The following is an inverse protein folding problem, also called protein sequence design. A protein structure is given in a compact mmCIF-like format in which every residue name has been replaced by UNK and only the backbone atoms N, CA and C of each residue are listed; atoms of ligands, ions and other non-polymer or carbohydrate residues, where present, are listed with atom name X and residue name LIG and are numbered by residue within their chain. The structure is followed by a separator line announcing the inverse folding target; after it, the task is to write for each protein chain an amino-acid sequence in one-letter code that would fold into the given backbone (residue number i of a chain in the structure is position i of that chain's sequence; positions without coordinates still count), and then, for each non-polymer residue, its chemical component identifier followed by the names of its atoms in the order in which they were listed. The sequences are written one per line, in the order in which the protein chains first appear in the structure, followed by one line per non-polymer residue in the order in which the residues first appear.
data_IF_368401086244
#
_entry.id   IF_368401086244
#
_cell.length_a   1.000
_cell.length_b   1.000
_cell.length_c   1.000
_cell.angle_alpha   90.00
_cell.angle_beta   90.00
_cell.angle_gamma   90.00
#
_symmetry.space_group_name_H-M   'P 1'
#
loop_
_entity.id
_entity.type
_entity.pdbx_description
1 polymer ?
#
# COMPACT_ATOMS: atom_id res chain seq x y z
N UNK A 1 231.57 3.05 -3.94
CA UNK A 1 230.39 4.16 -4.70
C UNK A 1 229.57 3.34 -5.65
N UNK A 2 229.54 1.94 -4.90
CA UNK A 2 228.13 1.60 -4.18
C UNK A 2 227.71 2.97 -3.96
N UNK A 3 226.58 2.89 -3.98
CA UNK A 3 225.64 3.43 -3.28
C UNK A 3 224.20 3.49 -3.90
N UNK A 4 224.51 4.32 -4.64
CA UNK A 4 223.30 4.99 -4.91
C UNK A 4 221.88 4.72 -5.85
N UNK A 5 222.38 3.39 -6.78
CA UNK A 5 221.48 3.01 -8.34
C UNK A 5 220.20 2.01 -7.80
N UNK A 6 220.15 1.14 -6.36
CA UNK A 6 219.96 0.77 -6.08
C UNK A 6 218.42 1.12 -5.14
N UNK A 7 217.64 2.64 -5.07
CA UNK A 7 216.78 3.40 -4.68
C UNK A 7 215.85 3.51 -5.98
N UNK A 8 216.32 3.39 -7.42
CA UNK A 8 215.01 3.67 -8.53
C UNK A 8 214.44 2.53 -8.70
N UNK A 9 214.96 1.34 -8.81
CA UNK A 9 214.16 0.02 -9.20
C UNK A 9 213.34 0.09 -7.92
N UNK A 10 212.99 0.10 -6.36
CA UNK A 10 212.22 0.36 -5.68
C UNK A 10 211.18 1.43 -6.24
N UNK A 11 211.52 2.30 -6.14
CA UNK A 11 210.47 3.80 -6.62
C UNK A 11 210.17 3.07 -7.65
N UNK A 12 210.56 2.72 -8.88
CA UNK A 12 209.55 2.34 -10.14
C UNK A 12 208.33 1.30 -9.79
N UNK A 13 208.91 0.13 -8.85
CA UNK A 13 208.06 -0.75 -8.81
C UNK A 13 206.65 -0.38 -7.68
N UNK A 14 207.36 0.46 -6.89
CA UNK A 14 206.41 1.12 -6.14
C UNK A 14 205.15 1.86 -6.57
N UNK A 15 205.59 3.01 -7.59
CA UNK A 15 204.71 3.77 -8.62
C UNK A 15 204.21 2.84 -9.12
N UNK A 16 204.10 1.72 -9.53
CA UNK A 16 203.86 0.64 -10.33
C UNK A 16 202.46 -0.20 -9.37
N UNK A 17 203.11 -0.81 -8.10
CA UNK A 17 201.58 -1.03 -7.26
C UNK A 17 200.64 0.13 -7.14
N UNK A 18 201.49 1.41 -6.65
CA UNK A 18 200.82 2.66 -6.45
C UNK A 18 199.73 2.85 -7.53
N UNK A 19 200.23 2.50 -8.77
CA UNK A 19 199.24 2.88 -9.94
C UNK A 19 197.94 1.61 -9.77
N UNK A 20 199.01 0.26 -10.07
CA UNK A 20 197.33 -0.83 -9.98
C UNK A 20 196.98 -0.99 -8.88
N UNK A 21 196.87 -0.50 -7.45
CA UNK A 21 196.40 -0.14 -6.14
C UNK A 21 195.27 0.98 -6.45
N UNK A 22 195.78 1.76 -7.16
CA UNK A 22 194.84 3.03 -7.45
C UNK A 22 193.87 2.65 -8.31
N UNK A 23 193.89 2.14 -9.44
CA UNK A 23 192.97 1.79 -10.65
C UNK A 23 192.09 0.20 -9.95
N UNK A 24 192.62 -0.67 -8.79
CA UNK A 24 192.07 -1.01 -8.44
C UNK A 24 191.05 -1.14 -7.49
N UNK A 25 191.63 0.50 -6.15
CA UNK A 25 190.70 0.81 -5.92
C UNK A 25 189.50 2.18 -6.28
N UNK A 26 189.73 2.40 -7.84
CA UNK A 26 188.68 3.12 -8.67
C UNK A 26 188.00 2.12 -9.30
N UNK A 27 188.43 0.47 -9.50
CA UNK A 27 187.64 -0.28 -10.26
C UNK A 27 186.69 -0.94 -8.92
N UNK A 28 186.72 -0.62 -7.89
CA UNK A 28 186.19 -1.09 -6.42
C UNK A 28 185.16 -0.06 -6.30
N UNK A 29 186.15 1.42 -6.22
CA UNK A 29 184.68 2.26 -6.13
C UNK A 29 183.26 2.23 -7.40
N UNK A 30 184.12 1.93 -8.78
CA UNK A 30 183.04 1.75 -9.71
C UNK A 30 182.40 0.60 -9.90
N UNK A 31 182.81 -0.36 -9.23
CA UNK A 31 182.10 -1.62 -8.45
C UNK A 31 180.77 -1.71 -7.82
N UNK A 32 180.98 -0.62 -6.50
CA UNK A 32 180.28 -0.29 -5.58
C UNK A 32 179.50 0.87 -6.19
N UNK A 33 179.69 1.73 -6.43
CA UNK A 33 179.00 2.42 -7.29
C UNK A 33 177.67 2.09 -7.76
N UNK A 34 178.21 1.25 -8.81
CA UNK A 34 177.20 0.19 -9.82
C UNK A 34 176.22 -0.37 -9.17
N UNK A 35 176.86 -0.96 -8.02
CA UNK A 35 175.81 -2.54 -6.50
C UNK A 35 175.08 -0.78 -6.13
N UNK A 36 175.49 0.30 -6.01
CA UNK A 36 174.53 1.25 -5.28
C UNK A 36 173.56 1.97 -5.95
N UNK A 37 173.64 2.44 -7.32
CA UNK A 37 173.03 2.48 -8.76
C UNK A 37 172.27 1.27 -8.71
N UNK A 38 172.48 0.17 -8.97
CA UNK A 38 171.79 -0.92 -8.94
C UNK A 38 171.02 -1.27 -7.63
N UNK A 39 170.67 -1.17 -6.50
CA UNK A 39 170.42 -1.01 -5.44
C UNK A 39 169.47 -0.10 -5.43
N UNK A 40 169.45 1.29 -5.76
CA UNK A 40 168.72 2.86 -5.96
C UNK A 40 168.02 2.00 -6.85
N UNK A 41 167.87 1.53 -7.94
CA UNK A 41 166.91 1.01 -9.14
C UNK A 41 166.04 0.24 -9.23
N UNK A 42 166.58 -0.93 -8.16
CA UNK A 42 165.35 -1.88 -7.92
C UNK A 42 164.91 -1.42 -6.54
N UNK A 43 165.33 -0.76 -5.85
CA UNK A 43 164.25 0.53 -5.13
C UNK A 43 163.13 1.04 -5.72
N UNK A 44 163.60 1.59 -6.48
CA UNK A 44 162.41 2.43 -7.55
C UNK A 44 161.84 1.68 -8.12
N UNK A 45 162.65 0.43 -9.09
CA UNK A 45 161.29 -0.04 -9.37
C UNK A 45 160.56 -1.06 -8.33
N UNK A 46 160.72 -1.55 -7.30
CA UNK A 46 159.53 -1.96 -6.14
C UNK A 46 158.76 -0.90 -6.06
N UNK A 47 159.50 0.02 -5.54
CA UNK A 47 158.07 1.22 -5.16
C UNK A 47 157.52 1.70 -6.74
N UNK A 48 157.72 1.97 -7.28
CA UNK A 48 157.04 1.79 -8.64
C UNK A 48 155.99 0.64 -9.15
N UNK A 49 156.36 -0.05 -8.64
CA UNK A 49 155.39 -1.73 -8.99
C UNK A 49 154.50 -1.99 -7.34
N UNK A 50 154.99 -1.37 -6.44
CA UNK A 50 153.87 -1.18 -5.30
C UNK A 50 153.05 0.24 -5.64
N UNK A 51 153.45 1.12 -6.28
CA UNK A 51 152.00 2.65 -6.81
C UNK A 51 151.26 1.78 -7.92
N UNK A 52 151.91 1.36 -9.00
CA UNK A 52 151.22 0.64 -9.90
C UNK A 52 149.80 -0.45 -9.41
N UNK A 53 150.46 -1.02 -8.80
CA UNK A 53 149.32 -1.93 -7.68
C UNK A 53 148.23 -1.29 -6.95
N UNK A 54 148.49 -0.20 -5.74
CA UNK A 54 147.43 0.37 -5.65
C UNK A 54 146.89 1.50 -6.36
N UNK A 55 147.26 1.85 -7.93
CA UNK A 55 146.55 2.41 -8.47
C UNK A 55 145.68 1.25 -9.54
N UNK A 56 146.21 0.41 -9.26
CA UNK A 56 144.88 -0.82 -9.90
C UNK A 56 143.93 -0.92 -9.01
N UNK A 57 144.44 -1.13 -7.59
CA UNK A 57 143.25 -1.48 -6.37
C UNK A 57 142.31 -0.40 -6.04
N UNK A 58 142.72 0.82 -6.61
CA UNK A 58 141.86 1.66 -6.56
C UNK A 58 141.04 1.78 -8.13
N UNK A 59 141.50 2.03 -9.18
CA UNK A 59 140.17 1.87 -10.49
C UNK A 59 139.76 0.68 -10.33
N UNK A 60 139.83 -0.07 -10.05
CA UNK A 60 138.96 -1.71 -9.48
C UNK A 60 137.97 -1.26 -8.52
N UNK A 61 138.36 -0.10 -7.58
CA UNK A 61 137.65 0.07 -6.18
C UNK A 61 136.10 1.30 -6.84
N UNK A 62 137.14 2.65 -7.91
CA UNK A 62 136.49 3.35 -8.82
C UNK A 62 135.07 2.40 -9.45
N UNK A 63 135.73 1.31 -10.08
CA UNK A 63 134.58 0.94 -11.20
C UNK A 63 133.54 0.03 -10.11
N UNK A 64 133.73 -0.31 -9.10
CA UNK A 64 132.94 -1.65 -7.91
C UNK A 64 131.60 0.07 -7.73
N UNK A 65 132.41 1.38 -7.21
CA UNK A 65 131.36 2.39 -6.72
C UNK A 65 130.53 3.29 -8.14
N UNK A 66 131.39 2.83 -8.85
CA UNK A 66 130.44 3.11 -9.81
C UNK A 66 129.27 2.48 -10.40
N UNK A 67 129.43 1.05 -10.55
CA UNK A 67 128.37 -0.49 -10.48
C UNK A 67 127.44 -0.11 -9.53
N UNK A 68 128.23 0.02 -8.61
CA UNK A 68 126.76 0.12 -7.51
C UNK A 68 126.04 1.84 -7.23
N UNK A 69 126.57 2.39 -7.46
CA UNK A 69 126.00 4.11 -7.88
C UNK A 69 125.17 3.86 -8.95
N UNK A 70 124.73 3.66 -10.16
CA UNK A 70 124.12 2.85 -11.48
C UNK A 70 122.89 1.83 -10.86
N UNK A 71 123.55 0.76 -10.09
CA UNK A 71 123.11 0.01 -9.14
C UNK A 71 121.55 0.45 -8.41
N UNK A 72 122.53 1.94 -7.76
CA UNK A 72 120.99 2.56 -6.77
C UNK A 72 120.57 3.80 -7.65
N UNK A 73 120.83 4.13 -8.74
CA UNK A 73 120.55 5.41 -9.29
C UNK A 73 118.94 4.60 -9.88
N UNK A 74 119.39 3.16 -10.62
CA UNK A 74 117.73 2.41 -11.21
C UNK A 74 117.08 2.27 -10.50
N UNK A 75 117.63 1.78 -9.68
CA UNK A 75 116.49 1.08 -8.45
C UNK A 75 115.53 2.63 -7.89
N UNK A 76 116.22 3.80 -7.56
CA UNK A 76 115.91 4.62 -6.95
C UNK A 76 115.09 5.44 -8.25
N UNK A 77 115.28 5.68 -9.45
CA UNK A 77 114.05 5.76 -10.77
C UNK A 77 113.33 4.45 -10.71
N UNK A 78 113.35 3.43 -10.63
CA UNK A 78 112.14 2.42 -10.14
C UNK A 78 111.25 2.82 -9.11
N UNK A 79 111.61 3.47 -8.38
CA UNK A 79 111.06 3.46 -6.61
C UNK A 79 109.98 4.80 -6.73
N UNK A 80 111.24 5.77 -7.99
CA UNK A 80 110.36 7.16 -7.87
C UNK A 80 109.02 7.19 -9.02
N UNK A 81 109.07 6.26 -10.33
CA UNK A 81 108.48 5.51 -10.93
C UNK A 81 106.50 4.92 -10.03
N UNK A 82 107.17 4.09 -9.63
CA UNK A 82 106.36 3.64 -8.55
C UNK A 82 105.42 4.14 -7.77
N UNK A 83 106.45 5.35 -7.18
CA UNK A 83 105.75 6.41 -6.12
C UNK A 83 104.91 7.40 -7.20
N UNK A 84 105.09 7.79 -8.06
CA UNK A 84 104.63 8.74 -8.81
C UNK A 84 102.91 7.92 -9.78
N UNK A 85 103.12 6.42 -9.84
CA UNK A 85 101.91 5.85 -10.36
C UNK A 85 101.36 5.17 -9.24
N UNK A 86 101.68 4.95 -7.86
CA UNK A 86 100.67 5.09 -6.55
C UNK A 86 99.76 6.01 -6.44
N UNK A 87 100.75 7.29 -6.61
CA UNK A 87 99.98 8.99 -5.87
C UNK A 87 99.04 9.30 -7.23
N UNK A 88 98.94 8.86 -8.72
CA UNK A 88 98.36 8.80 -9.36
C UNK A 88 96.79 7.84 -9.60
N UNK A 89 97.38 6.90 -9.12
CA UNK A 89 95.91 6.27 -8.73
C UNK A 89 95.56 6.34 -7.27
N UNK A 90 96.11 7.16 -6.43
CA UNK A 90 95.07 7.46 -5.24
C UNK A 90 94.68 8.71 -5.24
N UNK A 91 95.13 9.49 -6.39
CA UNK A 91 94.64 10.70 -6.89
C UNK A 91 93.04 10.37 -7.49
N UNK A 92 93.25 9.35 -8.57
CA UNK A 92 91.95 8.57 -9.07
C UNK A 92 91.26 8.29 -8.11
N UNK A 93 91.33 7.37 -6.89
CA UNK A 93 90.79 6.66 -6.10
C UNK A 93 89.83 7.74 -5.51
N UNK A 94 90.25 9.03 -5.03
CA UNK A 94 90.23 10.29 -4.01
C UNK A 94 88.97 10.93 -5.43
N UNK A 95 88.71 10.93 -6.56
CA UNK A 95 87.87 11.42 -7.13
C UNK A 95 86.70 10.67 -7.38
N UNK A 96 87.14 9.12 -7.64
CA UNK A 96 86.01 8.02 -7.58
C UNK A 96 85.21 8.42 -6.30
N UNK A 97 85.59 8.20 -4.80
CA UNK A 97 85.36 8.61 -3.68
C UNK A 97 84.37 9.85 -3.77
N UNK A 98 84.65 10.81 -4.32
CA UNK A 98 83.77 12.24 -4.13
C UNK A 98 82.87 12.26 -5.14
N UNK A 99 82.82 11.34 -6.23
CA UNK A 99 81.61 10.93 -7.20
C UNK A 99 80.86 10.14 -6.47
N UNK A 100 81.26 9.16 -5.76
CA UNK A 100 79.93 8.34 -4.83
C UNK A 100 79.61 8.88 -3.33
N UNK A 101 79.98 9.58 -2.96
CA UNK A 101 79.78 10.15 -1.52
C UNK A 101 78.53 11.63 -2.23
N UNK A 102 78.93 12.47 -3.34
CA UNK A 102 77.79 13.24 -3.79
C UNK A 102 76.80 12.56 -4.22
N UNK A 103 77.22 11.12 -4.80
CA UNK A 103 76.14 10.31 -5.55
C UNK A 103 74.75 9.88 -4.28
N UNK A 104 75.49 9.25 -3.11
CA UNK A 104 74.95 8.98 -1.97
C UNK A 104 73.93 9.75 -1.25
N UNK A 105 74.66 11.17 -1.22
CA UNK A 105 73.68 12.43 -0.89
C UNK A 105 72.63 12.64 -1.43
N UNK A 106 72.40 12.54 -2.87
CA UNK A 106 71.49 13.00 -4.01
C UNK A 106 70.55 11.83 -3.43
N UNK A 107 71.02 10.65 -3.64
CA UNK A 107 70.24 9.41 -3.08
C UNK A 107 69.38 9.35 -2.03
N UNK A 108 70.38 9.72 -0.90
CA UNK A 108 69.41 10.20 0.39
C UNK A 108 68.36 11.45 0.16
N UNK A 109 68.70 12.73 -0.20
CA UNK A 109 67.95 13.40 -0.46
C UNK A 109 66.42 13.27 -1.57
N UNK A 110 66.94 12.01 -2.19
CA UNK A 110 65.63 12.01 -2.74
C UNK A 110 64.80 10.37 -1.93
N UNK A 111 65.53 9.70 -1.27
CA UNK A 111 65.00 9.01 -0.30
C UNK A 111 63.57 10.04 0.87
N UNK A 112 64.86 10.91 1.38
CA UNK A 112 63.61 11.95 2.41
C UNK A 112 62.31 12.38 1.31
N UNK A 113 62.36 12.97 0.07
CA UNK A 113 61.38 13.31 -0.47
C UNK A 113 60.52 11.97 -1.35
N UNK A 114 60.70 11.24 -0.78
CA UNK A 114 59.90 9.85 -1.96
C UNK A 114 59.23 9.44 -0.15
N UNK A 115 59.80 9.10 1.22
CA UNK A 115 59.11 9.11 2.28
C UNK A 115 58.12 9.72 2.69
N UNK A 116 58.40 11.03 2.63
CA UNK A 116 57.40 11.92 2.54
C UNK A 116 56.53 12.13 2.27
N UNK A 117 56.48 11.97 0.33
CA UNK A 117 55.55 11.42 -0.40
C UNK A 117 54.81 10.73 0.20
N UNK A 118 55.27 9.46 0.61
CA UNK A 118 54.87 8.17 1.48
C UNK A 118 53.76 8.60 2.45
N UNK A 119 54.27 9.26 2.93
CA UNK A 119 53.79 9.98 4.61
C UNK A 119 52.06 10.63 4.03
N UNK A 120 52.09 11.40 2.97
CA UNK A 120 51.23 12.34 2.55
C UNK A 120 50.43 11.02 2.24
N UNK A 121 50.85 10.34 1.68
CA UNK A 121 49.91 9.56 0.53
C UNK A 121 48.72 8.77 1.59
N UNK A 122 49.63 8.18 2.92
CA UNK A 122 49.04 7.47 3.92
C UNK A 122 47.67 8.25 4.34
N UNK A 123 48.09 9.73 4.92
CA UNK A 123 47.56 10.37 5.80
C UNK A 123 45.93 10.74 4.90
N UNK A 124 46.48 11.03 3.02
CA UNK A 124 45.29 11.12 2.32
C UNK A 124 44.20 9.64 2.19
N UNK A 125 44.83 8.28 1.94
CA UNK A 125 44.45 7.47 2.44
C UNK A 125 43.40 7.00 3.65
N UNK A 126 43.94 7.32 4.84
CA UNK A 126 42.97 6.79 6.10
C UNK A 126 41.97 8.65 6.26
N UNK A 127 41.98 9.81 5.70
CA UNK A 127 41.38 10.76 5.67
C UNK A 127 40.21 10.15 4.45
N UNK A 128 40.54 9.33 3.39
CA UNK A 128 39.51 8.91 2.60
C UNK A 128 38.62 7.61 2.89
N UNK A 129 39.56 7.00 3.84
CA UNK A 129 38.90 5.54 5.00
C UNK A 129 37.94 6.24 5.74
N UNK A 130 38.26 7.73 6.39
CA UNK A 130 37.66 7.74 7.56
C UNK A 130 36.06 8.59 6.88
N UNK A 131 35.92 8.84 6.04
CA UNK A 131 34.99 9.66 5.24
C UNK A 131 34.11 8.49 4.69
N UNK A 132 34.43 7.69 4.29
CA UNK A 132 33.88 6.67 3.36
C UNK A 132 33.23 6.16 4.58
N UNK A 133 33.95 5.62 5.72
CA UNK A 133 33.29 5.05 6.89
C UNK A 133 32.10 6.21 7.67
N UNK A 134 32.26 7.41 7.68
CA UNK A 134 31.14 8.32 7.97
C UNK A 134 30.01 8.14 6.80
N UNK A 135 30.42 8.15 5.58
CA UNK A 135 29.36 8.01 4.47
C UNK A 135 28.47 6.73 4.88
N UNK A 136 28.91 5.89 4.21
CA UNK A 136 28.77 4.34 5.11
C UNK A 136 27.65 3.96 6.25
N UNK A 137 28.00 4.45 7.50
CA UNK A 137 27.17 4.99 8.97
C UNK A 137 25.90 5.92 8.44
N UNK A 138 26.31 7.21 7.60
CA UNK A 138 24.58 7.93 6.97
C UNK A 138 24.01 6.98 5.78
N UNK A 139 24.88 6.43 5.01
CA UNK A 139 23.78 5.66 4.24
C UNK A 139 22.55 4.66 5.31
N UNK A 140 23.19 3.91 5.37
CA UNK A 140 22.96 2.86 6.68
C UNK A 140 21.81 3.41 7.46
N UNK A 141 21.91 4.35 7.95
CA UNK A 141 20.77 5.15 8.67
C UNK A 141 19.53 5.43 8.03
N UNK A 142 20.03 5.97 6.48
CA UNK A 142 18.92 6.95 5.55
C UNK A 142 17.81 5.26 5.14
N UNK A 143 18.66 4.14 4.91
CA UNK A 143 17.98 3.01 4.62
C UNK A 143 17.03 2.41 5.39
N UNK A 144 17.92 2.80 6.46
CA UNK A 144 16.50 2.00 8.02
C UNK A 144 15.63 3.23 8.21
N UNK A 145 15.85 4.66 7.67
CA UNK A 145 14.75 5.20 7.83
C UNK A 145 13.92 5.43 6.24
N UNK A 146 14.06 4.62 5.68
CA UNK A 146 13.76 4.08 3.94
C UNK A 146 12.39 3.14 4.25
N UNK A 147 13.39 1.81 4.44
CA UNK A 147 12.77 0.78 5.28
C UNK A 147 10.88 1.08 5.80
N UNK A 148 11.16 2.21 7.37
CA UNK A 148 10.56 2.33 8.24
C UNK A 148 9.63 3.57 7.66
N UNK A 149 9.50 3.88 6.77
CA UNK A 149 8.89 5.11 5.76
C UNK A 149 8.12 4.03 4.47
N UNK A 150 8.37 3.41 3.88
CA UNK A 150 7.72 1.57 3.29
C UNK A 150 6.84 1.48 4.15
N UNK A 151 7.72 0.24 5.30
CA UNK A 151 6.53 0.10 6.14
C UNK A 151 5.28 0.96 6.27
N UNK A 152 5.40 2.35 6.77
CA UNK A 152 3.88 2.96 6.72
C UNK A 152 3.48 3.58 5.71
N UNK A 153 3.54 3.73 4.45
CA UNK A 153 2.94 3.81 3.30
C UNK A 153 2.45 2.43 2.67
N UNK A 154 2.85 1.40 2.95
CA UNK A 154 1.78 -0.13 2.97
C UNK A 154 1.16 -0.32 3.99
N UNK A 155 1.44 0.27 4.89
CA UNK A 155 -0.20 0.52 6.22
C UNK A 155 -0.80 0.85 5.88
N UNK A 156 -0.48 2.49 4.77
CA UNK A 156 -1.30 3.51 5.10
C UNK A 156 -2.16 3.38 3.63
N UNK A 157 -1.55 2.51 2.60
CA UNK A 157 -2.03 1.52 1.66
C UNK A 157 -3.44 0.94 2.09
N UNK A 158 -2.50 -0.66 2.79
CA UNK A 158 -3.83 -1.41 3.05
C UNK A 158 -4.94 -0.62 3.82
N UNK A 159 -4.98 0.61 4.53
CA UNK A 159 -5.76 0.99 5.08
C UNK A 159 -6.91 1.80 4.26
N UNK A 160 -6.21 2.52 3.10
CA UNK A 160 -7.39 2.77 2.05
C UNK A 160 -8.20 1.58 1.20
N UNK A 161 -7.44 0.43 0.53
CA UNK A 161 -8.04 -0.39 0.34
C UNK A 161 -9.20 -0.88 1.17
N UNK A 162 -8.73 -1.12 2.48
CA UNK A 162 -9.95 -1.27 3.55
C UNK A 162 -11.23 -0.11 3.36
N UNK A 163 -11.08 1.03 3.58
CA UNK A 163 -12.11 1.88 3.48
C UNK A 163 -13.01 2.18 1.94
N UNK A 164 -12.17 1.79 0.71
CA UNK A 164 -12.60 1.40 -0.66
C UNK A 164 -13.52 0.13 -0.61
N UNK A 165 -13.09 -0.53 -0.02
CA UNK A 165 -14.30 -1.86 -0.05
C UNK A 165 -15.54 -1.60 0.99
N UNK A 166 -14.84 -0.81 2.22
CA UNK A 166 -16.12 -0.62 3.37
C UNK A 166 -17.29 0.58 2.27
N UNK A 167 -16.51 1.41 1.75
CA UNK A 167 -17.68 2.49 0.46
C UNK A 167 -18.24 1.37 -0.60
N UNK A 168 -17.29 0.89 -1.09
CA UNK A 168 -18.20 -0.38 -2.17
C UNK A 168 -19.17 -0.87 -1.68
N UNK A 169 -19.15 -1.61 -0.08
CA UNK A 169 -20.29 -2.42 0.48
C UNK A 169 -21.58 -1.07 0.63
N UNK A 170 -21.08 -0.19 1.37
CA UNK A 170 -22.33 0.94 1.75
C UNK A 170 -23.07 1.52 0.63
N UNK A 171 -22.33 1.52 -0.48
CA UNK A 171 -22.82 2.37 -1.88
C UNK A 171 -23.92 1.10 -2.92
N UNK A 172 -23.37 0.11 -2.06
CA UNK A 172 -24.62 -1.37 -3.00
C UNK A 172 -25.54 -1.22 -2.17
N UNK A 173 -25.53 -0.88 -0.78
CA UNK A 173 -26.67 -1.40 0.53
C UNK A 173 -27.34 0.22 -0.16
N UNK A 174 -26.83 1.16 -0.01
CA UNK A 174 -27.88 2.37 -0.57
C UNK A 174 -28.43 1.85 -1.80
N UNK A 175 -27.97 1.86 -2.96
CA UNK A 175 -28.78 1.84 -4.32
C UNK A 175 -29.75 0.13 -3.86
N UNK A 176 -29.47 -0.75 -2.84
CA UNK A 176 -30.81 -1.49 -2.24
C UNK A 176 -31.59 -1.15 -1.91
N UNK A 177 -30.95 0.26 -0.59
CA UNK A 177 -32.65 0.88 0.11
C UNK A 177 -33.52 1.93 -1.36
N UNK A 178 -32.49 2.67 -1.69
CA UNK A 178 -33.11 3.16 -3.02
C UNK A 178 -34.18 2.67 -3.41
N UNK A 179 -34.37 1.70 -4.44
CA UNK A 179 -34.97 0.55 -5.28
C UNK A 179 -35.74 -0.22 -4.16
N UNK A 180 -35.88 0.16 -2.31
CA UNK A 180 -36.47 -0.36 -1.57
C UNK A 180 -37.69 0.89 -1.19
N UNK A 181 -37.24 1.94 -1.44
CA UNK A 181 -38.13 3.27 -1.30
C UNK A 181 -38.74 3.28 -2.58
N UNK A 182 -38.46 3.29 -3.35
CA UNK A 182 -39.23 3.54 -5.06
C UNK A 182 -40.32 2.64 -4.80
N UNK A 183 -39.94 1.03 -4.50
CA UNK A 183 -41.24 0.59 -4.23
C UNK A 183 -41.96 0.62 -3.30
N UNK A 184 -41.78 1.36 -2.27
CA UNK A 184 -42.98 1.55 -1.00
C UNK A 184 -43.57 3.05 -1.63
N UNK A 185 -42.82 3.91 -2.41
CA UNK A 185 -43.67 5.22 -2.84
C UNK A 185 -44.96 4.36 -3.71
N UNK A 186 -44.35 3.72 -4.90
CA UNK A 186 -44.97 3.11 -5.50
C UNK A 186 -46.65 2.52 -5.41
N UNK A 187 -46.29 1.61 -3.84
CA UNK A 187 -47.36 1.17 -3.05
C UNK A 187 -47.97 2.13 -2.64
N UNK A 188 -47.89 3.55 -1.96
CA UNK A 188 -48.21 4.07 -1.69
C UNK A 188 -48.96 5.18 -2.46
N UNK A 189 -48.25 5.45 -3.82
CA UNK A 189 -49.49 5.90 -4.79
C UNK A 189 -50.34 4.53 -5.22
N UNK A 190 -50.37 3.80 -5.65
CA UNK A 190 -51.50 2.52 -5.86
C UNK A 190 -52.80 2.53 -4.69
N UNK A 191 -52.64 3.13 -3.00
CA UNK A 191 -53.25 2.92 -2.23
C UNK A 191 -53.72 4.60 -2.09
N UNK A 192 -53.20 5.49 -2.66
CA UNK A 192 -54.09 6.78 -2.57
C UNK A 192 -54.54 6.31 -3.97
N UNK A 193 -54.83 6.18 -5.07
CA UNK A 193 -55.52 6.27 -6.22
C UNK A 193 -56.62 5.17 -5.86
N UNK A 194 -56.75 3.70 -5.05
CA UNK A 194 -57.51 3.11 -5.03
C UNK A 194 -58.50 3.88 -3.65
N UNK A 195 -57.63 4.63 -2.57
CA UNK A 195 -58.86 5.26 -1.63
C UNK A 195 -59.70 6.40 -2.71
N UNK A 196 -58.86 7.49 -3.40
CA UNK A 196 -59.29 8.11 -4.14
C UNK A 196 -60.37 7.28 -5.23
N UNK A 197 -60.41 6.34 -5.85
CA UNK A 197 -61.32 5.79 -6.44
C UNK A 197 -62.94 5.05 -5.19
N UNK A 198 -62.18 4.64 -3.97
CA UNK A 198 -63.67 4.60 -2.91
C UNK A 198 -64.28 5.43 -2.83
N UNK A 199 -63.45 6.73 -2.78
CA UNK A 199 -64.26 7.95 -2.22
C UNK A 199 -65.05 8.32 -3.07
N UNK A 200 -64.60 8.40 -4.38
CA UNK A 200 -65.68 8.65 -5.47
C UNK A 200 -66.86 7.83 -5.50
N UNK A 201 -66.67 6.34 -5.71
CA UNK A 201 -67.64 6.07 -5.48
C UNK A 201 -68.72 5.70 -3.85
N UNK A 202 -68.00 6.09 -3.07
CA UNK A 202 -68.57 6.66 -1.73
C UNK A 202 -69.65 8.26 -1.97
N UNK A 203 -69.13 9.32 -2.60
CA UNK A 203 -69.62 10.57 -2.78
C UNK A 203 -70.72 10.26 -3.84
N UNK A 204 -70.25 8.65 -5.30
CA UNK A 204 -71.82 8.58 -6.01
C UNK A 204 -72.96 8.26 -4.80
N UNK A 205 -72.80 6.80 -4.17
CA UNK A 205 -73.57 6.24 -3.33
C UNK A 205 -74.37 7.30 -2.27
N UNK A 206 -73.58 8.22 -1.86
CA UNK A 206 -74.40 9.21 -1.16
C UNK A 206 -75.48 9.75 -1.97
N UNK A 207 -74.92 10.35 -2.69
CA UNK A 207 -75.51 10.96 -4.16
C UNK A 207 -76.75 10.27 -4.81
N UNK A 208 -76.59 9.27 -4.68
CA UNK A 208 -77.72 8.37 -5.10
C UNK A 208 -78.88 7.92 -3.86
N UNK A 209 -78.43 7.59 -2.11
CA UNK A 209 -78.79 7.81 -1.34
C UNK A 209 -79.59 9.19 -1.15
N UNK A 210 -78.91 10.10 -1.33
CA UNK A 210 -79.65 11.87 -1.07
C UNK A 210 -81.05 11.70 -2.54
N UNK A 211 -80.80 10.81 -3.34
CA UNK A 211 -81.52 11.38 -4.56
C UNK A 211 -82.92 10.15 -4.50
N UNK A 212 -82.66 9.15 -3.58
CA UNK A 212 -83.52 8.33 -3.12
C UNK A 212 -84.72 8.50 -2.20
N UNK A 213 -83.60 9.19 -1.01
CA UNK A 213 -84.48 9.90 -0.08
C UNK A 213 -85.25 11.09 -0.59
N UNK A 214 -84.78 11.74 -1.46
CA UNK A 214 -86.06 12.89 -2.56
C UNK A 214 -87.00 12.38 -3.06
N UNK A 215 -86.77 10.76 -3.56
CA UNK A 215 -88.26 10.17 -4.43
C UNK A 215 -88.95 9.83 -3.15
N UNK A 216 -88.47 8.82 -2.10
CA UNK A 216 -89.29 8.61 -1.07
C UNK A 216 -90.49 9.95 -0.29
N UNK A 217 -89.29 11.20 -0.40
CA UNK A 217 -90.28 12.49 0.52
C UNK A 217 -91.55 13.02 -0.58
N UNK A 218 -91.28 12.59 -1.47
CA UNK A 218 -92.29 12.89 -2.92
C UNK A 218 -93.58 11.69 -2.38
N UNK A 219 -93.35 10.11 -2.95
CA UNK A 219 -93.50 9.46 -2.45
C UNK A 219 -94.97 9.49 -0.81
N UNK A 220 -93.86 9.69 -0.01
CA UNK A 220 -94.62 10.19 1.35
C UNK A 220 -95.56 11.04 1.19
N UNK A 221 -95.04 12.52 0.40
CA UNK A 221 -96.30 13.31 0.13
C UNK A 221 -97.08 12.96 -0.91
N UNK A 222 -97.03 12.30 -2.23
CA UNK A 222 -98.21 12.07 -2.88
C UNK A 222 -99.36 10.40 -1.87
N UNK A 223 -98.89 10.01 -0.66
CA UNK A 223 -99.09 9.13 0.04
C UNK A 223 -100.47 9.82 1.04
N UNK A 224 -99.60 11.07 1.74
CA UNK A 224 -100.00 11.62 2.63
C UNK A 224 -101.62 12.39 1.66
N UNK A 225 -101.27 12.90 0.68
CA UNK A 225 -102.38 13.66 0.12
C UNK A 225 -103.66 12.74 -0.47
N UNK A 226 -103.20 11.24 -1.04
CA UNK A 226 -104.00 10.18 -1.04
C UNK A 226 -104.84 9.69 0.35
N UNK A 227 -104.26 9.54 1.19
CA UNK A 227 -104.97 9.18 2.53
C UNK A 227 -105.61 10.46 3.02
N UNK A 228 -105.02 11.94 3.05
CA UNK A 228 -106.50 13.24 3.16
C UNK A 228 -107.23 12.92 2.55
N UNK A 229 -107.34 12.94 1.03
CA UNK A 229 -108.19 12.47 0.48
C UNK A 229 -109.11 10.97 0.30
N UNK A 230 -108.29 10.32 0.66
CA UNK A 230 -109.39 8.72 1.51
C UNK A 230 -110.16 9.38 2.25
N UNK A 231 -109.34 10.05 3.07
CA UNK A 231 -110.32 10.34 4.57
C UNK A 231 -111.37 11.46 4.22
N UNK A 232 -111.07 12.05 3.62
CA UNK A 232 -112.40 12.99 2.61
C UNK A 232 -113.43 12.35 1.95
N UNK A 233 -112.85 11.51 1.34
CA UNK A 233 -114.15 10.27 0.72
C UNK A 233 -115.29 9.53 2.02
N UNK A 234 -113.99 8.86 2.81
CA UNK A 234 -114.58 7.79 3.99
C UNK A 234 -115.57 8.82 4.89
N UNK A 235 -115.58 10.01 5.03
CA UNK A 235 -116.14 11.36 5.66
C UNK A 235 -117.46 11.57 5.32
N UNK A 236 -117.05 11.64 3.44
CA UNK A 236 -118.03 11.84 2.64
C UNK A 236 -119.16 11.00 3.07
N UNK A 237 -118.71 9.19 2.96
CA UNK A 237 -119.43 8.30 2.22
C UNK A 237 -120.33 8.16 3.81
N UNK A 238 -119.65 8.43 4.99
CA UNK A 238 -120.47 8.38 6.40
C UNK A 238 -121.25 9.57 6.20
N UNK A 239 -121.39 10.59 6.15
CA UNK A 239 -122.38 11.46 6.23
C UNK A 239 -123.65 11.41 5.00
N UNK A 240 -123.48 10.41 4.00
CA UNK A 240 -124.24 10.18 3.28
C UNK A 240 -124.87 9.18 3.54
N UNK A 241 -124.69 8.14 4.22
CA UNK A 241 -125.23 6.83 4.96
C UNK A 241 -125.43 7.47 6.34
N UNK A 242 -125.20 8.64 7.14
CA UNK A 242 -125.97 9.49 7.74
C UNK A 242 -127.49 10.11 7.49
N UNK A 243 -127.16 10.53 6.32
CA UNK A 243 -128.80 11.04 5.24
C UNK A 243 -129.64 9.80 5.41
N UNK A 244 -128.91 8.77 4.74
CA UNK A 244 -129.91 7.44 3.99
C UNK A 244 -130.45 6.76 5.65
N UNK A 245 -129.70 7.13 6.75
CA UNK A 245 -130.84 6.39 7.93
C UNK A 245 -131.43 7.36 8.45
N UNK A 246 -131.34 8.84 8.01
CA UNK A 246 -132.23 9.59 7.91
C UNK A 246 -133.32 9.46 7.20
N UNK A 247 -133.28 9.42 6.12
CA UNK A 247 -134.16 9.15 5.11
C UNK A 247 -135.14 7.77 5.34
N UNK A 248 -133.95 6.77 5.78
CA UNK A 248 -135.23 5.36 6.51
C UNK A 248 -136.16 5.62 7.28
N UNK A 249 -135.10 6.43 8.23
CA UNK A 249 -136.03 7.18 9.54
C UNK A 249 -137.78 7.88 9.07
N UNK A 250 -137.51 8.68 7.94
CA UNK A 250 -138.26 9.31 7.59
C UNK A 250 -139.46 8.44 6.97
N UNK A 251 -138.70 7.60 5.94
CA UNK A 251 -139.89 6.60 5.06
C UNK A 251 -140.45 5.79 6.17
N UNK A 252 -140.11 5.08 7.26
CA UNK A 252 -140.44 4.70 8.22
C UNK A 252 -141.79 5.45 8.87
N UNK A 253 -140.97 6.60 9.06
CA UNK A 253 -142.53 7.62 9.95
C UNK A 253 -143.72 7.46 8.91
N UNK A 254 -143.18 8.29 8.01
CA UNK A 254 -144.48 8.21 7.00
C UNK A 254 -144.76 6.78 6.82
N UNK A 255 -144.34 6.03 6.32
CA UNK A 255 -145.00 4.25 6.12
C UNK A 255 -146.21 4.24 7.42
N UNK A 256 -145.65 4.34 9.01
CA UNK A 256 -146.20 4.07 9.69
C UNK A 256 -147.72 5.60 10.07
N UNK A 257 -147.57 6.55 9.61
CA UNK A 257 -148.49 7.50 9.02
C UNK A 257 -149.47 6.81 8.00
N UNK A 258 -148.86 6.10 6.67
CA UNK A 258 -150.16 5.36 5.77
C UNK A 258 -150.45 4.30 6.87
N UNK A 259 -149.75 3.82 7.36
CA UNK A 259 -150.97 2.56 8.24
C UNK A 259 -151.53 3.13 9.09
N UNK A 260 -151.94 4.54 9.71
CA UNK A 260 -152.57 4.58 10.18
C UNK A 260 -154.07 5.55 9.29
N UNK A 261 -153.20 5.99 8.66
CA UNK A 261 -154.89 6.36 7.83
C UNK A 261 -155.34 5.14 6.81
N UNK A 262 -154.38 4.34 6.70
CA UNK A 262 -155.04 2.41 6.63
C UNK A 262 -156.09 2.49 7.82
N UNK A 263 -155.47 1.74 8.77
CA UNK A 263 -156.30 1.99 9.93
C UNK A 263 -157.77 2.98 9.90
N UNK A 264 -157.56 4.24 9.83
CA UNK A 264 -159.03 5.03 9.74
C UNK A 264 -159.50 4.96 8.44
N UNK A 265 -158.93 4.27 7.49
CA UNK A 265 -160.10 3.77 6.40
C UNK A 265 -160.76 2.68 6.77
N UNK A 266 -159.72 1.64 6.71
CA UNK A 266 -160.80 0.84 7.19
C UNK A 266 -161.93 0.70 8.30
N UNK A 267 -162.07 1.50 9.61
CA UNK A 267 -162.91 1.76 10.37
C UNK A 267 -163.85 2.68 9.68
N UNK A 268 -163.57 3.88 8.31
CA UNK A 268 -164.85 4.61 7.99
C UNK A 268 -165.32 3.51 6.82
N UNK A 269 -165.02 2.30 6.41
CA UNK A 269 -165.49 1.15 5.55
C UNK A 269 -166.31 0.47 6.25
N UNK A 270 -165.96 0.50 7.97
CA UNK A 270 -167.03 -0.61 8.49
C UNK A 270 -168.12 0.31 8.99
N UNK A 271 -168.17 1.56 9.10
CA UNK A 271 -169.00 2.17 9.95
C UNK A 271 -170.22 2.75 8.22
N UNK A 272 -169.56 2.61 7.28
CA UNK A 272 -170.50 3.04 6.24
C UNK A 272 -171.00 1.51 5.21
N UNK A 273 -171.03 0.44 5.64
CA UNK A 273 -171.32 -0.73 5.05
C UNK A 273 -171.59 -1.72 6.11
N UNK A 274 -172.87 -2.33 6.31
CA UNK A 274 -173.67 -2.80 7.30
C UNK A 274 -173.21 -4.25 6.95
N UNK A 275 -172.72 -5.42 7.43
CA UNK A 275 -172.33 -6.54 7.01
C UNK A 275 -170.95 -6.91 7.03
N UNK A 276 -169.87 -6.35 7.14
CA UNK A 276 -168.73 -6.45 6.96
C UNK A 276 -168.08 -6.90 8.08
N UNK A 277 -167.69 -7.84 8.32
CA UNK A 277 -166.71 -7.75 10.10
C UNK A 277 -165.20 -7.33 9.73
N UNK A 278 -165.05 -6.83 11.10
CA UNK A 278 -163.52 -6.42 10.74
C UNK A 278 -162.33 -6.81 10.38
N UNK A 279 -161.34 -6.50 9.58
CA UNK A 279 -160.16 -6.89 9.48
C UNK A 279 -159.47 -7.60 10.07
N UNK A 280 -158.99 -8.04 10.91
CA UNK A 280 -157.24 -8.08 11.91
C UNK A 280 -156.15 -8.55 11.09
N UNK A 281 -155.23 -7.35 11.58
CA UNK A 281 -153.86 -7.16 11.10
C UNK A 281 -153.38 -7.42 12.50
N UNK A 282 -151.78 -7.20 12.16
CA UNK A 282 -150.82 -7.59 13.57
C UNK A 282 -150.75 -6.31 14.44
N UNK A 283 -151.43 -5.28 13.92
CA UNK A 283 -151.28 -4.17 14.82
C UNK A 283 -152.58 -4.11 15.42
N UNK A 284 -153.61 -5.00 15.35
CA UNK A 284 -154.47 -5.32 16.13
C UNK A 284 -155.38 -7.24 16.34
N UNK A 285 -154.28 -7.18 17.13
CA UNK A 285 -154.55 -8.71 17.48
C UNK A 285 -155.86 -8.92 18.34
N UNK A 286 -156.73 -9.86 18.32
CA UNK A 286 -157.68 -10.97 18.97
C UNK A 286 -158.03 -10.99 20.75
N UNK A 287 -158.85 -10.77 21.38
CA UNK A 287 -158.49 -11.12 22.82
C UNK A 287 -158.66 -12.65 22.83
N UNK A 288 -158.20 -13.47 24.08
CA UNK A 288 -157.59 -14.70 24.65
C UNK A 288 -158.47 -15.11 25.88
N UNK A 289 -158.65 -16.69 25.50
CA UNK A 289 -159.24 -18.07 27.00
C UNK A 289 -158.85 -19.02 26.45
N UNK A 290 -159.01 -20.14 26.85
CA UNK A 290 -158.19 -20.77 28.07
C UNK A 290 -157.97 -22.49 27.72
N UNK A 291 -156.72 -23.50 28.32
CA UNK A 291 -156.24 -24.44 28.62
C UNK A 291 -156.48 -25.59 29.35
N UNK A 292 -156.17 -26.47 28.84
CA UNK A 292 -156.41 -28.18 28.82
C UNK A 292 -154.93 -29.07 29.51
N UNK A 293 -154.82 -30.23 30.07
CA UNK A 293 -153.75 -30.19 30.96
C UNK A 293 -152.63 -31.39 30.30
N UNK A 294 -150.96 -31.39 31.00
CA UNK A 294 -150.52 -32.75 30.43
C UNK A 294 -150.41 -33.98 31.31
N UNK A 295 -149.45 -34.53 31.18
CA UNK A 295 -148.69 -35.98 31.50
C UNK A 295 -147.35 -36.54 30.90
N UNK A 296 -146.85 -36.96 32.05
CA UNK A 296 -144.96 -37.60 32.38
C UNK A 296 -145.53 -39.39 32.00
N UNK A 297 -144.58 -40.19 32.30
CA UNK A 297 -143.41 -39.98 31.52
C UNK A 297 -142.71 -41.40 30.18
N UNK A 298 -141.60 -41.21 30.37
CA UNK A 298 -140.56 -42.52 29.55
C UNK A 298 -141.09 -43.62 29.75
N UNK A 299 -140.32 -44.85 29.55
CA UNK A 299 -139.40 -45.03 27.90
C UNK A 299 -140.18 -46.43 26.63
N UNK A 300 -138.99 -47.20 26.26
CA UNK A 300 -138.69 -46.82 25.04
C UNK A 300 -139.17 -47.82 23.71
N UNK A 301 -138.92 -48.55 22.65
CA UNK A 301 -138.20 -48.78 21.54
C UNK A 301 -138.86 -50.09 20.64
N UNK A 302 -138.38 -50.55 19.30
CA UNK A 302 -138.39 -49.89 17.87
C UNK A 302 -139.08 -50.85 17.17
N UNK A 303 -139.12 -50.99 15.78
CA UNK A 303 -139.73 -51.20 14.90
C UNK A 303 -140.71 -51.62 13.95
N UNK A 304 -140.50 -52.17 12.50
CA UNK A 304 -140.52 -51.32 11.28
C UNK A 304 -141.07 -51.62 9.90
N UNK A 305 -140.96 -51.25 8.96
CA UNK A 305 -141.07 -51.05 7.55
C UNK A 305 -142.66 -51.70 7.14
N UNK A 306 -142.84 -51.53 5.22
CA UNK A 306 -141.96 -51.16 4.22
C UNK A 306 -142.67 -50.50 2.87
N UNK A 307 -142.01 -50.20 2.49
CA UNK A 307 -142.57 -49.67 0.39
C UNK A 307 -143.49 -48.95 0.24
N UNK A 308 -143.64 -48.37 -0.90
CA UNK A 308 -142.62 -48.06 -2.26
C UNK A 308 -143.90 -47.09 -3.35
N UNK A 309 -143.80 -46.48 -4.30
CA UNK A 309 -142.42 -46.09 -4.92
C UNK A 309 -142.11 -44.87 -5.50
N UNK A 310 -141.70 -44.49 -6.79
CA UNK A 310 -141.25 -44.81 -7.55
C UNK A 310 -140.00 -44.22 -9.02
N UNK A 311 -139.57 -44.68 -10.09
CA UNK A 311 -138.84 -44.05 -11.47
C UNK A 311 -138.46 -42.53 -10.39
N UNK A 312 -137.14 -42.42 -10.84
CA UNK A 312 -135.58 -42.79 -11.97
C UNK A 312 -134.56 -42.11 -12.28
N UNK A 313 -133.60 -42.08 -12.36
CA UNK A 313 -132.68 -43.05 -11.75
C UNK A 313 -131.24 -42.90 -12.12
N UNK A 314 -130.29 -43.19 -11.39
CA UNK A 314 -128.82 -43.81 -11.96
C UNK A 314 -127.62 -42.27 -12.05
N UNK A 315 -126.57 -42.67 -11.96
CA UNK A 315 -125.50 -43.75 -11.92
C UNK A 315 -123.98 -43.85 -12.09
N UNK A 316 -123.25 -44.85 -11.61
CA UNK A 316 -121.79 -44.69 -12.31
C UNK A 316 -121.03 -44.19 -11.27
N UNK A 317 -119.75 -44.84 -10.87
CA UNK A 317 -119.08 -45.69 -11.31
C UNK A 317 -117.38 -44.85 -11.83
N UNK A 318 -116.39 -45.34 -11.65
CA UNK A 318 -114.87 -45.30 -12.11
C UNK A 318 -114.22 -44.28 -11.07
N UNK A 319 -112.74 -44.68 -10.77
CA UNK A 319 -111.48 -44.78 -11.33
C UNK A 319 -110.90 -44.07 -12.24
N UNK A 320 -109.68 -43.56 -12.35
CA UNK A 320 -108.67 -43.96 -11.10
C UNK A 320 -107.31 -42.83 -11.05
N UNK A 321 -106.26 -43.28 -9.78
CA UNK A 321 -104.76 -43.02 -9.78
C UNK A 321 -104.47 -41.11 -10.14
N UNK A 322 -103.40 -41.11 -9.30
CA UNK A 322 -102.67 -41.48 -8.30
C UNK A 322 -101.58 -40.27 -7.48
N UNK A 323 -101.32 -40.35 -6.23
CA UNK A 323 -99.88 -40.40 -5.83
C UNK A 323 -100.08 -38.32 -5.84
N UNK A 324 -99.36 -37.55 -4.82
CA UNK A 324 -99.05 -37.53 -3.33
C UNK A 324 -98.33 -36.70 -2.50
N UNK A 325 -98.78 -35.87 -1.59
CA UNK A 325 -97.74 -37.35 -0.24
C UNK A 325 -96.68 -37.70 -0.50
N UNK A 326 -95.43 -37.35 0.04
CA UNK A 326 -95.57 -35.79 1.37
C UNK A 326 -94.47 -35.47 1.71
N UNK A 327 -94.20 -34.31 2.54
CA UNK A 327 -94.77 -33.94 3.77
C UNK A 327 -94.12 -32.54 4.33
N UNK A 328 -94.84 -32.05 5.33
CA UNK A 328 -94.47 -30.90 6.20
C UNK A 328 -93.97 -32.07 7.68
N UNK A 329 -93.75 -30.77 8.46
CA UNK A 329 -93.02 -29.58 9.10
C UNK A 329 -91.82 -29.74 9.62
N UNK A 330 -91.23 -28.74 10.13
CA UNK A 330 -91.87 -27.24 11.06
C UNK A 330 -90.60 -26.52 11.01
N UNK A 331 -91.45 -25.07 11.23
CA UNK A 331 -90.13 -24.32 11.77
C UNK A 331 -89.86 -24.02 13.42
N UNK A 332 -89.75 -23.25 14.16
CA UNK A 332 -89.93 -21.47 13.61
C UNK A 332 -88.47 -21.03 14.22
N UNK A 333 -88.57 -19.86 13.82
CA UNK A 333 -88.26 -18.40 14.45
C UNK A 333 -86.82 -17.91 14.71
N UNK A 334 -86.86 -16.68 14.47
CA UNK A 334 -85.73 -15.77 14.88
C UNK A 334 -84.38 -15.68 14.38
N UNK A 335 -84.02 -14.19 14.39
CA UNK A 335 -82.36 -13.98 14.41
C UNK A 335 -81.51 -13.52 15.83
N UNK A 336 -80.07 -13.89 15.25
CA UNK A 336 -79.08 -13.50 16.01
C UNK A 336 -77.75 -13.41 15.71
N UNK A 337 -76.97 -12.93 15.73
CA UNK A 337 -75.25 -13.03 15.48
C UNK A 337 -74.65 -12.98 16.66
N UNK A 338 -73.89 -13.48 17.60
CA UNK A 338 -72.55 -13.80 16.92
C UNK A 338 -71.26 -14.91 16.74
N UNK A 339 -70.47 -14.77 16.03
CA UNK A 339 -69.03 -15.47 16.05
C UNK A 339 -68.70 -16.01 17.18
N UNK A 340 -67.71 -17.09 17.24
CA UNK A 340 -66.60 -17.54 16.85
C UNK A 340 -66.05 -18.62 16.20
N UNK A 341 -65.29 -19.12 15.78
CA UNK A 341 -64.03 -19.89 15.49
C UNK A 341 -64.79 -21.52 15.53
N UNK A 342 -64.56 -22.44 14.15
CA UNK A 342 -63.94 -23.14 13.80
C UNK A 342 -63.79 -23.60 13.03
N UNK A 343 -62.84 -24.92 12.52
CA UNK A 343 -61.96 -25.24 11.82
C UNK A 343 -62.32 -26.03 10.33
N UNK A 344 -61.84 -25.95 8.88
CA UNK A 344 -61.57 -26.66 7.94
C UNK A 344 -60.21 -25.42 7.22
N UNK A 345 -58.89 -25.84 6.68
CA UNK A 345 -58.36 -26.99 5.86
C UNK A 345 -58.37 -27.10 4.43
N UNK A 346 -57.29 -26.49 3.98
CA UNK A 346 -56.91 -27.59 2.73
C UNK A 346 -55.23 -27.19 2.21
N UNK A 347 -54.62 -28.30 2.14
CA UNK A 347 -53.23 -28.12 2.21
C UNK A 347 -52.70 -29.26 2.07
N UNK A 348 -52.46 -30.18 0.88
CA UNK A 348 -51.24 -30.97 0.48
C UNK A 348 -50.56 -30.86 -0.82
N UNK A 349 -49.41 -32.00 -1.06
CA UNK A 349 -48.29 -32.35 0.35
C UNK A 349 -47.27 -32.41 -0.70
N UNK A 350 -46.21 -33.15 -0.23
CA UNK A 350 -44.84 -33.66 -0.48
C UNK A 350 -43.85 -33.14 -1.95
N UNK A 351 -42.67 -32.65 -1.07
CA UNK A 351 -41.35 -33.89 -2.09
C UNK A 351 -40.58 -33.91 -3.35
N UNK A 352 -39.99 -32.92 -3.58
CA UNK A 352 -38.69 -33.01 -4.49
C UNK A 352 -37.20 -31.96 -3.89
N UNK A 353 -36.05 -32.74 -3.80
CA UNK A 353 -34.74 -32.52 -3.69
C UNK A 353 -34.20 -31.06 -4.12
N UNK A 354 -33.14 -30.41 -4.13
CA UNK A 354 -31.85 -30.63 -3.32
C UNK A 354 -31.46 -29.59 -2.65
N UNK A 355 -30.51 -29.59 -1.69
CA UNK A 355 -28.99 -29.85 -2.18
C UNK A 355 -27.95 -30.18 -0.96
N UNK A 356 -27.00 -30.31 -1.52
CA UNK A 356 -25.94 -31.36 -1.69
C UNK A 356 -24.53 -29.89 -1.33
N UNK A 357 -23.90 -30.43 -0.30
CA UNK A 357 -23.08 -30.89 1.18
C UNK A 357 -22.91 -30.15 2.07
N UNK A 358 -22.27 -31.17 2.94
CA UNK A 358 -21.30 -31.03 4.75
C UNK A 358 -20.44 -29.92 4.12
N UNK A 359 -19.64 -29.89 5.15
CA UNK A 359 -19.07 -30.04 6.30
C UNK A 359 -18.90 -29.63 7.69
N UNK A 360 -19.63 -30.30 8.81
CA UNK A 360 -18.62 -29.70 10.05
C UNK A 360 -17.38 -30.96 10.57
N UNK A 361 -16.66 -31.22 11.65
CA UNK A 361 -17.20 -30.84 12.61
C UNK A 361 -15.85 -30.00 13.57
N UNK A 362 -16.10 -29.34 14.76
CA UNK A 362 -14.78 -28.92 15.57
C UNK A 362 -14.29 -29.70 16.99
N UNK A 363 -13.30 -29.57 17.38
CA UNK A 363 -12.66 -30.52 18.41
C UNK A 363 -11.90 -29.49 19.83
N UNK A 364 -13.12 -29.93 20.99
CA UNK A 364 -12.66 -29.83 22.41
C UNK A 364 -11.86 -29.06 22.93
N UNK A 365 -11.66 -27.53 24.19
CA UNK A 365 -10.87 -27.27 24.51
C UNK A 365 -9.96 -27.82 25.86
N UNK A 366 -9.63 -27.21 26.61
CA UNK A 366 -8.36 -28.06 27.98
C UNK A 366 -8.60 -26.34 28.87
N UNK A 367 -8.17 -27.54 30.11
CA UNK A 367 -8.79 -26.02 30.95
C UNK A 367 -7.16 -25.55 31.87
N UNK A 368 -6.86 -24.45 32.28
CA UNK A 368 -6.64 -23.87 33.88
C UNK A 368 -4.89 -24.53 34.15
N UNK A 369 -4.14 -23.55 34.54
CA UNK A 369 -4.67 -22.40 35.35
C UNK A 369 -3.18 -21.77 35.85
N UNK A 370 -3.96 -20.32 36.37
CA UNK A 370 -3.73 -19.05 37.05
C UNK A 370 -2.30 -18.72 37.00
N UNK A 371 -2.15 -17.64 36.74
CA UNK A 371 -0.87 -16.35 37.40
C UNK A 371 -1.45 -15.07 37.67
N UNK A 372 -1.25 -14.73 38.83
CA UNK A 372 -1.11 -12.72 39.06
C UNK A 372 -0.53 -11.96 37.81
N UNK A 373 -0.77 -10.74 37.76
CA UNK A 373 -1.02 -9.81 38.52
C UNK A 373 -1.63 -8.57 38.08
N UNK A 374 -2.11 -7.42 39.33
CA UNK A 374 -2.51 -6.51 38.67
C UNK A 374 -1.28 -5.12 38.66
N UNK A 375 -1.67 -3.93 38.81
CA UNK A 375 -2.73 -2.95 38.44
C UNK A 375 -2.76 -2.15 37.48
N UNK A 376 -3.99 -1.17 36.79
CA UNK A 376 -3.51 -0.34 36.29
C UNK A 376 -3.27 1.15 36.71
N UNK A 377 -2.76 1.86 35.41
CA UNK A 377 -2.48 3.42 35.96
C UNK A 377 -3.47 3.76 34.36
N UNK A 378 -4.02 4.70 34.36
CA UNK A 378 -4.54 5.90 34.60
C UNK A 378 -4.19 6.96 33.54
N UNK A 379 -4.66 7.56 32.57
CA UNK A 379 -4.94 8.31 31.33
C UNK A 379 -5.33 10.07 31.79
N UNK A 380 -4.69 10.97 31.84
CA UNK A 380 -5.37 12.34 32.05
C UNK A 380 -6.10 12.91 30.39
N UNK A 381 -6.61 13.89 30.75
CA UNK A 381 -7.57 14.29 29.74
C UNK A 381 -6.74 15.40 29.20
N UNK A 382 -6.58 15.76 27.65
CA UNK A 382 -6.34 17.18 27.21
C UNK A 382 -6.48 18.72 27.12
N UNK A 383 -5.53 19.27 28.25
CA UNK A 383 -5.91 20.90 28.03
C UNK A 383 -6.05 21.98 27.64
N UNK A 384 -6.74 23.22 27.58
CA UNK A 384 -8.23 23.66 26.91
C UNK A 384 -7.20 25.05 26.15
N UNK A 385 -7.58 25.37 25.18
CA UNK A 385 -7.29 26.43 24.25
C UNK A 385 -8.02 28.00 25.03
N UNK A 386 -6.57 29.25 24.61
CA UNK A 386 -6.97 30.21 25.03
C UNK A 386 -6.61 31.35 24.45
N UNK A 387 -7.37 32.17 23.79
CA UNK A 387 -6.37 33.14 23.12
C UNK A 387 -6.66 34.81 23.40
N UNK A 388 -5.46 35.53 23.26
CA UNK A 388 -5.49 37.05 23.32
C UNK A 388 -4.70 37.84 22.07
N UNK A 389 -5.53 38.47 20.95
CA UNK A 389 -5.76 39.60 21.29
C UNK A 389 -4.13 40.77 20.98
N UNK A 390 -4.83 41.99 20.85
CA UNK A 390 -3.48 42.89 20.22
C UNK A 390 -3.91 44.35 20.74
N UNK A 391 -3.17 45.03 20.35
CA UNK A 391 -3.62 46.46 20.50
C UNK A 391 -2.34 47.13 19.41
N UNK A 392 -2.45 48.54 18.98
CA UNK A 392 -2.10 49.02 17.65
C UNK A 392 -1.65 50.67 17.82
N UNK A 393 -1.12 51.06 16.74
CA UNK A 393 -0.94 52.65 16.83
C UNK A 393 0.26 52.98 17.42
N UNK A 394 1.11 54.18 16.52
CA UNK A 394 1.40 55.36 17.25
C UNK A 394 3.15 55.83 17.26
N UNK A 395 3.43 56.35 16.40
CA UNK A 395 5.03 57.42 16.11
C UNK A 395 5.31 57.60 14.71
N UNK A 396 5.29 59.03 14.32
CA UNK A 396 6.37 59.43 13.23
C UNK A 396 7.24 60.61 13.55
N UNK A 397 8.32 60.87 13.29
CA UNK A 397 9.12 61.63 12.52
C UNK A 397 9.59 61.79 11.15
N UNK A 398 9.94 62.94 10.31
CA UNK A 398 10.30 62.90 8.95
C UNK A 398 11.74 63.59 8.58
N UNK A 399 12.97 62.83 7.76
CA UNK A 399 13.85 63.66 7.11
C UNK A 399 13.73 63.47 5.89
N UNK A 400 14.15 63.95 4.89
CA UNK A 400 15.00 63.79 3.43
C UNK A 400 15.21 65.27 2.65
N UNK A 401 15.47 65.44 1.56
CA UNK A 401 15.78 64.45 0.23
C UNK A 401 17.21 64.31 0.42
N UNK A 402 17.57 64.67 -1.20
CA UNK A 402 17.15 64.43 -2.53
C UNK A 402 18.49 64.04 -3.69
N UNK A 403 17.95 63.23 -4.63
CA UNK A 403 18.56 63.35 -6.09
C UNK A 403 20.06 62.54 -6.23
N UNK A 404 20.32 62.00 -7.52
CA UNK A 404 19.58 62.19 -8.96
C UNK A 404 20.03 61.08 -9.96
N UNK A 405 19.28 61.64 -11.31
CA UNK A 405 18.93 60.92 -11.99
C UNK A 405 20.48 59.76 -12.85
N UNK A 406 20.19 58.74 -14.05
CA UNK A 406 19.56 58.89 -14.78
C UNK A 406 19.27 57.48 -15.70
N UNK A 407 18.10 57.47 -16.50
CA UNK A 407 17.68 56.41 -17.47
C UNK A 407 17.97 57.54 -19.08
N UNK A 408 17.94 56.38 -20.11
CA UNK A 408 17.36 54.91 -20.90
C UNK A 408 17.71 54.19 -22.05
N UNK A 409 16.86 53.57 -22.48
CA UNK A 409 17.53 52.50 -23.20
C UNK A 409 17.40 53.16 -24.68
N UNK A 410 17.53 51.96 -25.84
CA UNK A 410 16.84 51.78 -27.02
C UNK A 410 17.61 50.72 -27.42
N UNK A 411 17.52 49.16 -28.06
CA UNK A 411 17.31 48.91 -29.36
C UNK A 411 17.78 49.13 -30.53
N UNK A 412 17.79 47.65 -31.20
CA UNK A 412 18.82 47.45 -32.60
C UNK A 412 19.05 45.87 -32.59
N UNK A 413 18.52 46.17 -33.99
CA UNK A 413 17.82 44.58 -34.60
C UNK A 413 19.50 43.46 -34.37
N UNK A 414 18.89 41.97 -34.71
CA UNK A 414 19.36 40.88 -35.87
C UNK A 414 19.25 41.10 -37.15
N UNK A 415 19.86 40.49 -38.06
CA UNK A 415 20.09 39.20 -38.43
C UNK A 415 21.38 38.06 -38.60
N UNK A 416 20.80 36.95 -39.64
CA UNK A 416 21.54 36.12 -40.38
C UNK A 416 23.12 35.38 -39.61
N UNK A 417 22.94 34.16 -40.36
CA UNK A 417 24.20 33.45 -40.83
C UNK A 417 24.58 33.59 -41.97
N UNK A 418 25.59 32.69 -42.73
CA UNK A 418 26.23 31.29 -43.06
C UNK A 418 27.38 30.90 -42.81
N UNK A 419 27.93 29.78 -43.09
CA UNK A 419 29.11 28.73 -42.40
C UNK A 419 30.02 28.75 -43.57
N UNK A 420 31.52 28.93 -42.73
CA UNK A 420 32.62 28.51 -43.40
C UNK A 420 33.56 27.22 -42.65
N UNK A 421 33.95 26.46 -43.53
CA UNK A 421 34.73 25.69 -43.33
C UNK A 421 36.61 25.92 -42.96
N UNK A 422 37.63 25.80 -42.15
CA UNK A 422 38.87 25.82 -41.73
C UNK A 422 39.62 25.08 -41.16
N UNK A 423 40.53 24.38 -42.03
CA UNK A 423 41.35 23.22 -41.65
C UNK A 423 42.72 24.05 -41.00
N UNK A 424 43.26 23.62 -40.22
CA UNK A 424 44.69 23.11 -39.98
C UNK A 424 45.19 23.74 -38.35
N UNK A 425 46.34 23.03 -37.99
CA UNK A 425 47.66 21.66 -38.56
C UNK A 425 48.42 22.19 -37.55
N UNK A 426 48.78 20.36 -37.08
CA UNK A 426 50.00 20.12 -35.46
C UNK A 426 49.81 20.46 -34.84
N UNK A 427 51.10 19.82 -34.36
CA UNK A 427 52.00 18.71 -33.96
C UNK A 427 52.10 17.65 -32.85
N UNK A 428 52.75 16.71 -33.11
CA UNK A 428 52.60 15.81 -32.07
C UNK A 428 53.64 16.10 -31.11
N UNK A 429 54.15 15.27 -29.82
CA UNK A 429 55.09 14.27 -30.23
C UNK A 429 54.61 12.92 -29.51
N UNK A 430 55.05 11.69 -30.34
CA UNK A 430 56.21 10.90 -30.02
C UNK A 430 55.95 10.12 -28.67
N UNK A 431 55.41 9.01 -28.35
CA UNK A 431 56.14 7.79 -27.42
C UNK A 431 56.25 6.16 -27.47
N UNK A 432 56.62 5.38 -27.41
CA UNK A 432 57.40 4.40 -28.01
C UNK A 432 57.25 2.99 -27.14
N UNK A 433 57.57 1.86 -27.92
CA UNK A 433 57.76 0.81 -27.16
C UNK A 433 56.61 -0.14 -26.57
N UNK A 434 56.20 -1.09 -26.38
CA UNK A 434 56.44 -2.12 -27.51
C UNK A 434 56.10 -3.76 -27.75
N UNK A 435 55.66 -4.38 -28.32
CA UNK A 435 55.14 -5.98 -28.27
C UNK A 435 55.04 -6.80 -27.51
N UNK A 436 53.99 -7.44 -27.53
CA UNK A 436 54.02 -8.65 -26.52
C UNK A 436 54.11 -10.14 -27.17
N UNK A 437 54.93 -10.82 -27.22
CA UNK A 437 55.10 -11.88 -28.33
C UNK A 437 55.18 -13.53 -27.19
N UNK A 438 53.90 -14.52 -27.79
CA UNK A 438 53.70 -15.62 -26.85
C UNK A 438 54.22 -16.66 -26.87
N UNK A 439 55.37 -17.08 -26.15
CA UNK A 439 56.38 -18.95 -25.90
C UNK A 439 55.87 -19.52 -25.43
N UNK A 440 56.05 -20.63 -25.89
CA UNK A 440 55.53 -21.89 -24.89
C UNK A 440 56.64 -22.77 -24.26
N UNK A 441 56.46 -23.26 -22.88
CA UNK A 441 57.20 -23.70 -21.53
C UNK A 441 58.25 -24.78 -22.27
N UNK A 442 59.39 -24.88 -22.10
CA UNK A 442 60.29 -26.05 -22.40
C UNK A 442 59.81 -26.92 -21.71
N UNK A 443 60.36 -28.37 -21.84
CA UNK A 443 60.08 -30.04 -21.01
C UNK A 443 61.32 -29.51 -19.96
N UNK A 444 60.67 -30.62 -18.78
CA UNK A 444 61.23 -31.25 -17.79
C UNK A 444 63.14 -31.94 -17.93
N UNK A 445 63.70 -31.88 -17.20
CA UNK A 445 64.64 -32.74 -16.84
C UNK A 445 64.54 -33.36 -15.55
N UNK A 446 65.43 -35.33 -15.50
CA UNK A 446 64.66 -35.71 -14.18
C UNK A 446 65.98 -35.65 -13.17
N UNK A 447 65.33 -35.51 -12.20
CA UNK A 447 66.51 -35.69 -10.54
C UNK A 447 67.80 -36.69 -10.76
N UNK A 448 69.32 -36.12 -10.24
CA UNK A 448 69.96 -37.01 -9.62
C UNK A 448 69.51 -38.04 -8.61
N UNK A 449 70.15 -39.23 -9.16
CA UNK A 449 70.06 -40.32 -7.78
C UNK A 449 71.23 -40.46 -6.93
N UNK A 450 71.40 -40.52 -5.94
CA UNK A 450 72.26 -40.52 -5.21
C UNK A 450 73.38 -41.96 -5.02
N UNK A 451 74.29 -42.36 -4.42
CA UNK A 451 75.30 -43.42 -4.81
C UNK A 451 74.77 -44.44 -3.55
N UNK A 452 74.74 -45.85 -3.96
CA UNK A 452 74.77 -46.79 -2.91
C UNK A 452 75.84 -47.24 -1.29
N UNK A 453 75.55 -47.03 -0.48
CA UNK A 453 75.79 -47.71 0.73
C UNK A 453 74.81 -48.45 1.64
#
# INVERSE_FOLDING_TARGET
MAANVQQQSGNLLDVLKKKMRQTKEEMEKYKDECEEFHKKLQNEVMRREEAESEVAALNRRIQLLEEDLERSEERLASATAKLSEASAAADESERARKVLENRALADEERMDALENQLKEARFMAEEADKKYDEVARKLAMVEADLERAEERAEAGEAKIVELEEELRVVGNNLKSLEVSEEKANQREEEYKNQIKTLTTRLKEATQREESYGGQVRVLDQRLKEAEARAEFAERSVQKLQKEVDRLEDELIVEKLRYAEIGDDLDFAFVDLIPGIDPIWTERRPKPKTPPPPPKLPTPPPPPPAPKEEAAAAAGGEGEAAAAGGEGAPAGPTKARTPSPFELRKHFPPEAAEVPYVRSSTGTTPKSSPAKEVAPAEAAPAPEAAAPAEAPAEGGADAAAPPAEAAAPAAEGEAPAAPAAEGEAAAPAPEAAAAPAEEAAPPAAEPAPEAPAS
#
